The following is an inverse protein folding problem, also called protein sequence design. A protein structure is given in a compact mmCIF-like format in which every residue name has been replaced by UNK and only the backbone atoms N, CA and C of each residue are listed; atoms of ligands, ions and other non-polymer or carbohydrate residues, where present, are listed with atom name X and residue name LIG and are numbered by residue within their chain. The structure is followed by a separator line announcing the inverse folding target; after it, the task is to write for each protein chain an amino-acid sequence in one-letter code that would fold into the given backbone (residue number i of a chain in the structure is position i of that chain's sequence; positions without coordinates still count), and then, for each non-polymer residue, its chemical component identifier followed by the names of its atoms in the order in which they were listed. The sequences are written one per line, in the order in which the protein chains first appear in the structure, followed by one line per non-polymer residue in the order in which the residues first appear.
data_IF_643892089359
#
_entry.id   IF_643892089359
#
_cell.length_a   1.000
_cell.length_b   1.000
_cell.length_c   1.000
_cell.angle_alpha   90.00
_cell.angle_beta   90.00
_cell.angle_gamma   90.00
#
_symmetry.space_group_name_H-M   'P 1'
#
loop_
_entity.id
_entity.type
_entity.pdbx_description
1 polymer ?
#
# COMPACT_ATOMS: atom_id res chain seq x y z
N UNK A 1 18.48 20.11 -48.61
CA UNK A 1 18.92 20.54 -47.38
C UNK A 1 17.01 20.24 -46.77
N UNK A 2 17.41 18.66 -45.95
CA UNK A 2 15.76 18.57 -45.28
C UNK A 2 16.29 18.50 -43.82
N UNK A 3 15.13 19.39 -43.09
CA UNK A 3 15.20 19.59 -41.71
C UNK A 3 14.57 18.44 -41.04
N UNK A 4 14.93 17.84 -40.61
CA UNK A 4 14.36 16.44 -39.54
C UNK A 4 14.00 17.45 -38.35
N UNK A 5 12.17 17.05 -38.12
CA UNK A 5 12.03 17.81 -37.02
C UNK A 5 12.12 16.72 -36.46
N UNK A 6 12.83 17.04 -34.73
CA UNK A 6 12.47 15.62 -33.78
C UNK A 6 11.59 16.19 -33.14
N UNK A 7 10.66 15.69 -33.22
CA UNK A 7 9.76 15.43 -32.23
C UNK A 7 9.84 15.71 -30.76
N UNK A 8 9.95 16.46 -29.43
CA UNK A 8 10.16 16.54 -27.98
C UNK A 8 9.08 15.77 -27.78
N UNK A 9 9.42 14.46 -26.98
CA UNK A 9 8.34 14.09 -26.65
C UNK A 9 8.55 14.68 -25.30
N UNK A 10 7.59 15.27 -24.63
CA UNK A 10 7.36 16.24 -23.27
C UNK A 10 6.65 15.22 -22.57
N UNK A 11 7.46 14.48 -21.59
CA UNK A 11 7.22 13.65 -20.57
C UNK A 11 6.69 14.93 -19.49
N UNK A 12 5.11 14.56 -19.40
CA UNK A 12 4.15 15.59 -18.59
C UNK A 12 4.33 15.03 -17.08
N UNK A 13 5.36 15.59 -16.44
CA UNK A 13 5.37 15.48 -14.93
C UNK A 13 3.81 15.28 -14.50
N UNK A 14 3.11 14.24 -14.03
CA UNK A 14 1.63 14.36 -13.58
C UNK A 14 1.20 15.98 -12.57
N UNK A 15 0.24 16.63 -12.79
CA UNK A 15 -0.08 17.62 -12.20
C UNK A 15 -0.38 16.70 -10.65
N UNK A 16 0.32 17.19 -9.86
CA UNK A 16 0.00 16.90 -8.44
C UNK A 16 -1.44 17.39 -8.53
N UNK A 17 -2.70 17.05 -8.29
CA UNK A 17 -4.06 17.47 -7.93
C UNK A 17 -3.56 17.63 -6.17
N UNK A 18 -3.60 19.10 -6.07
CA UNK A 18 -3.28 19.55 -4.84
C UNK A 18 -4.78 19.78 -4.18
N UNK A 19 -6.00 18.69 -3.62
CA UNK A 19 -7.56 18.56 -3.00
C UNK A 19 -7.21 19.88 -1.54
N UNK A 20 -8.26 20.69 -1.46
CA UNK A 20 -8.41 21.50 -0.29
C UNK A 20 -9.07 20.88 0.73
N UNK A 21 -9.77 19.60 0.13
CA UNK A 21 -10.65 18.97 1.22
C UNK A 21 -11.44 17.54 0.45
N UNK A 22 -11.19 16.78 1.06
CA UNK A 22 -12.67 15.38 0.75
C UNK A 22 -13.35 16.08 0.13
N UNK A 23 -14.43 17.43 0.21
CA UNK A 23 -15.50 17.26 -0.47
C UNK A 23 -14.86 17.85 -2.02
N UNK A 24 -13.79 18.94 -1.99
CA UNK A 24 -13.38 19.13 -2.96
C UNK A 24 -12.81 17.94 -4.43
N UNK A 25 -12.18 16.74 -3.61
CA UNK A 25 -11.88 15.51 -3.76
C UNK A 25 -13.09 15.20 -4.70
N UNK A 26 -14.56 15.07 -4.04
CA UNK A 26 -15.83 13.93 -4.44
C UNK A 26 -16.39 14.89 -5.29
N UNK A 27 -16.35 16.36 -5.34
CA UNK A 27 -16.96 17.45 -6.12
C UNK A 27 -16.08 16.93 -7.97
N UNK A 28 -15.04 17.30 -7.64
CA UNK A 28 -13.87 17.10 -8.71
C UNK A 28 -14.45 15.14 -9.47
N UNK A 29 -14.33 14.62 -8.67
CA UNK A 29 -14.38 12.75 -9.14
C UNK A 29 -15.71 12.93 -9.73
N UNK A 30 -16.77 13.48 -8.56
CA UNK A 30 -18.40 12.96 -9.60
C UNK A 30 -18.64 13.14 -10.70
N UNK A 31 -18.20 14.10 -11.67
CA UNK A 31 -18.73 14.00 -13.09
C UNK A 31 -17.55 13.04 -13.70
N UNK A 32 -16.72 12.43 -12.98
CA UNK A 32 -15.66 11.97 -13.71
C UNK A 32 -15.73 10.28 -13.76
N UNK A 33 -16.68 9.90 -12.92
CA UNK A 33 -16.41 8.15 -12.89
C UNK A 33 -18.05 7.94 -13.04
N UNK A 34 -18.17 6.79 -13.11
CA UNK A 34 -18.98 6.13 -13.57
C UNK A 34 -20.22 6.13 -12.52
N UNK A 35 -21.67 6.57 -13.04
CA UNK A 35 -22.92 6.52 -12.06
C UNK A 35 -22.82 5.67 -11.05
N UNK A 36 -23.07 5.62 -9.61
CA UNK A 36 -23.05 5.56 -8.51
C UNK A 36 -21.69 4.82 -8.04
N UNK A 37 -20.47 4.92 -8.40
CA UNK A 37 -19.32 4.34 -8.12
C UNK A 37 -18.86 4.93 -6.88
N UNK A 38 -18.68 6.31 -6.58
CA UNK A 38 -18.24 7.03 -5.83
C UNK A 38 -19.36 7.20 -4.10
N UNK A 39 -20.63 6.85 -4.61
CA UNK A 39 -21.57 6.59 -3.71
C UNK A 39 -21.40 5.03 -2.93
N UNK A 40 -20.70 4.33 -3.59
CA UNK A 40 -20.70 2.86 -3.34
C UNK A 40 -19.13 2.69 -1.96
N UNK A 41 -18.24 3.84 -2.59
CA UNK A 41 -17.07 3.94 -1.49
C UNK A 41 -17.51 4.47 0.18
N UNK A 42 -17.05 3.56 0.45
CA UNK A 42 -17.64 3.21 2.27
C UNK A 42 -18.52 2.97 2.75
N UNK A 43 -19.87 1.86 1.78
CA UNK A 43 -20.60 1.50 1.89
C UNK A 43 -20.65 0.13 1.58
N UNK A 44 -20.23 -0.48 0.58
CA UNK A 44 -20.00 -1.70 -0.02
C UNK A 44 -19.15 -2.14 1.00
N UNK A 45 -18.95 -3.48 1.62
CA UNK A 45 -17.98 -3.86 2.35
C UNK A 45 -16.25 -3.70 1.74
N UNK A 46 -15.56 -3.94 2.69
CA UNK A 46 -13.70 -3.75 1.95
C UNK A 46 -13.25 -2.77 0.94
N UNK A 47 -14.31 -1.44 1.41
CA UNK A 47 -13.86 -0.35 0.31
C UNK A 47 -13.58 0.60 1.10
N UNK A 48 -12.76 1.41 0.62
CA UNK A 48 -12.25 2.69 1.48
C UNK A 48 -12.86 3.64 1.18
N UNK A 49 -13.20 5.27 1.63
CA UNK A 49 -13.77 6.49 1.51
C UNK A 49 -13.40 7.59 0.67
N UNK A 50 -14.12 8.66 0.08
CA UNK A 50 -13.32 9.76 0.04
C UNK A 50 -12.36 10.43 0.71
N UNK A 51 -12.59 10.04 1.88
CA UNK A 51 -11.46 10.56 3.01
C UNK A 51 -10.10 9.99 3.03
N UNK A 52 -10.34 8.90 2.85
CA UNK A 52 -9.42 7.92 2.30
C UNK A 52 -7.91 7.90 1.25
N UNK A 53 -9.10 8.59 0.18
CA UNK A 53 -8.65 8.83 -0.91
C UNK A 53 -7.55 10.12 -1.26
N UNK A 54 -8.39 11.14 -0.30
CA UNK A 54 -7.70 12.45 0.04
C UNK A 54 -6.54 12.42 0.94
N UNK A 55 -6.61 11.71 1.92
CA UNK A 55 -5.35 11.26 2.91
C UNK A 55 -4.14 10.76 2.05
N UNK A 56 -4.37 10.28 1.24
CA UNK A 56 -3.10 9.35 0.17
C UNK A 56 -2.99 10.27 -0.62
N UNK A 57 -3.80 11.19 -1.00
CA UNK A 57 -3.48 12.28 -2.34
C UNK A 57 -2.47 13.28 -1.74
N UNK A 58 -2.71 13.77 -0.20
CA UNK A 58 -2.53 14.72 0.46
C UNK A 58 -0.92 14.46 0.90
N UNK A 59 -1.00 13.22 1.03
CA UNK A 59 0.45 12.51 1.45
C UNK A 59 1.17 12.08 0.70
N UNK A 60 1.18 11.99 -0.75
CA UNK A 60 1.40 12.21 -1.60
C UNK A 60 1.80 10.07 -1.94
N UNK A 61 1.19 9.53 -1.52
CA UNK A 61 0.99 7.88 -1.48
C UNK A 61 0.49 7.36 -2.77
N UNK A 62 -0.31 8.46 -3.66
CA UNK A 62 -1.00 8.21 -4.18
C UNK A 62 -1.35 9.61 -5.63
N UNK A 63 -1.69 9.43 -6.88
CA UNK A 63 -1.65 10.46 -7.86
C UNK A 63 -3.02 10.30 -8.55
N UNK A 64 -3.48 11.06 -9.19
CA UNK A 64 -4.22 10.61 -10.03
C UNK A 64 -4.25 11.82 -11.06
N UNK A 65 -4.15 10.97 -12.77
CA UNK A 65 -4.29 11.69 -13.78
C UNK A 65 -5.91 12.38 -13.87
N UNK A 66 -5.65 13.24 -14.88
CA UNK A 66 -6.56 13.64 -15.48
C UNK A 66 -7.52 13.54 -16.74
N UNK A 67 -7.80 12.52 -16.49
CA UNK A 67 -8.50 11.59 -16.93
C UNK A 67 -9.97 11.65 -16.75
N UNK A 68 -10.95 10.83 -17.68
CA UNK A 68 -12.03 10.37 -17.28
C UNK A 68 -12.42 9.09 -17.58
N UNK A 69 -12.60 8.00 -16.93
CA UNK A 69 -12.68 8.14 -15.28
C UNK A 69 -11.01 8.24 -15.33
N UNK A 70 -10.13 9.01 -13.67
CA UNK A 70 -9.18 9.85 -13.47
C UNK A 70 -8.27 8.24 -13.13
N UNK A 71 -7.12 8.31 -13.27
CA UNK A 71 -6.40 6.95 -13.44
C UNK A 71 -5.52 7.40 -12.00
N UNK A 72 -5.75 6.51 -10.71
CA UNK A 72 -4.93 6.35 -9.60
C UNK A 72 -3.77 5.60 -9.51
N UNK A 73 -2.91 5.79 -9.65
CA UNK A 73 -1.12 5.40 -9.81
C UNK A 73 -0.99 5.73 -8.24
N UNK A 74 -0.32 4.28 -7.84
CA UNK A 74 0.41 3.97 -6.41
C UNK A 74 1.43 3.30 -6.49
N UNK A 75 2.65 3.84 -5.90
CA UNK A 75 3.85 2.56 -5.80
C UNK A 75 3.77 1.73 -4.36
N UNK A 76 3.59 0.40 -4.79
CA UNK A 76 3.60 -0.78 -3.54
C UNK A 76 4.86 -1.10 -3.80
N UNK A 77 5.45 -1.34 -2.65
CA UNK A 77 6.28 -2.46 -2.43
C UNK A 77 5.80 -3.51 -2.17
N UNK A 78 6.22 -4.72 -2.38
CA UNK A 78 5.91 -5.95 -1.96
C UNK A 78 7.13 -7.04 -1.53
N UNK A 79 6.97 -7.01 -0.20
CA UNK A 79 7.89 -8.18 0.51
C UNK A 79 7.62 -9.44 0.61
N UNK A 80 8.52 -10.25 -0.24
CA UNK A 80 8.05 -12.05 -0.30
C UNK A 80 9.15 -12.18 1.31
N UNK A 81 8.38 -12.36 2.36
CA UNK A 81 9.05 -12.55 3.19
C UNK A 81 9.46 -14.32 3.78
N UNK A 82 10.98 -14.68 3.39
CA UNK A 82 10.83 -16.03 3.60
C UNK A 82 10.76 -17.00 4.56
N UNK A 83 10.44 -17.64 5.16
CA UNK A 83 10.34 -18.74 5.87
C UNK A 83 10.98 -20.08 5.80
N UNK A 84 10.70 -21.10 7.08
CA UNK A 84 11.53 -22.11 6.99
C UNK A 84 10.71 -23.06 5.93
N UNK A 85 11.81 -24.31 4.97
CA UNK A 85 11.26 -25.33 4.42
C UNK A 85 10.54 -24.44 2.69
N UNK A 86 11.34 -23.67 2.24
CA UNK A 86 10.92 -22.85 1.50
C UNK A 86 9.75 -22.19 1.25
N UNK A 87 9.15 -22.01 2.79
CA UNK A 87 7.70 -21.54 2.86
C UNK A 87 7.80 -19.44 2.87
N UNK A 88 6.62 -19.74 2.22
CA UNK A 88 6.74 -17.63 2.31
C UNK A 88 5.62 -16.96 2.87
N UNK A 89 5.51 -15.88 4.10
CA UNK A 89 4.33 -15.00 4.56
C UNK A 89 3.98 -14.75 3.59
N UNK A 90 2.42 -14.84 3.69
CA UNK A 90 1.17 -13.97 2.86
C UNK A 90 0.00 -13.53 3.61
N UNK A 91 -0.67 -12.28 3.93
CA UNK A 91 -1.43 -11.67 4.30
C UNK A 91 -2.48 -12.44 3.44
N UNK A 92 -3.23 -13.11 4.67
CA UNK A 92 -4.36 -14.18 4.26
C UNK A 92 -5.81 -13.44 4.35
N UNK A 93 -5.81 -12.38 5.07
CA UNK A 93 -7.01 -11.20 4.97
C UNK A 93 -7.10 -10.16 6.53
N UNK A 94 -7.63 -9.40 6.36
CA UNK A 94 -7.33 -8.34 7.10
C UNK A 94 -9.01 -7.97 7.60
N UNK A 95 -8.82 -6.90 8.68
CA UNK A 95 -9.87 -6.74 9.72
C UNK A 95 -9.56 -5.05 9.29
N UNK A 96 -11.15 -4.55 9.26
CA UNK A 96 -10.82 -2.78 8.49
C UNK A 96 -11.60 -2.72 10.28
N UNK A 97 -11.42 -1.62 10.24
CA UNK A 97 -11.71 -0.54 11.29
C UNK A 97 -13.48 -0.52 10.94
N UNK A 98 -14.26 -0.62 10.16
CA UNK A 98 -15.18 -0.79 10.49
C UNK A 98 -16.20 -2.03 10.46
N UNK A 99 -15.13 -3.29 10.55
CA UNK A 99 -15.53 -4.59 11.29
C UNK A 99 -15.78 -5.17 10.14
N UNK A 100 -15.56 -4.70 8.97
CA UNK A 100 -15.02 -5.28 7.27
C UNK A 100 -14.26 -6.63 7.51
N UNK A 101 -14.46 -7.64 6.83
CA UNK A 101 -12.91 -8.50 6.79
C UNK A 101 -12.69 -8.08 4.94
N UNK A 102 -11.56 -8.54 4.61
CA UNK A 102 -11.18 -8.01 3.55
C UNK A 102 -9.90 -9.04 3.44
N UNK A 103 -10.62 -10.42 2.02
CA UNK A 103 -9.43 -11.33 1.96
C UNK A 103 -8.27 -10.74 0.86
N UNK A 104 -7.32 -11.65 1.42
CA UNK A 104 -5.95 -11.01 0.50
C UNK A 104 -5.64 -12.57 0.08
N UNK A 105 -4.44 -12.90 0.21
CA UNK A 105 -3.56 -13.84 -0.68
C UNK A 105 -2.59 -13.20 -1.35
N UNK A 106 -1.82 -12.37 -0.83
CA UNK A 106 -0.37 -12.01 -1.63
C UNK A 106 0.55 -11.26 -0.21
N UNK A 107 1.57 -10.96 -0.47
CA UNK A 107 2.84 -10.75 0.01
C UNK A 107 2.35 -9.68 0.90
N UNK A 108 3.46 -9.23 1.57
CA UNK A 108 3.34 -8.09 2.87
C UNK A 108 3.23 -6.61 1.38
N UNK A 109 2.81 -5.93 1.69
CA UNK A 109 2.40 -4.78 0.85
C UNK A 109 1.99 -3.44 1.11
N UNK A 110 3.25 -2.56 1.04
CA UNK A 110 3.44 -0.96 1.54
C UNK A 110 3.02 -0.35 0.55
N UNK A 111 2.57 0.61 0.87
CA UNK A 111 2.30 1.71 0.32
C UNK A 111 3.71 2.65 0.44
N UNK A 112 4.72 2.96 -1.03
CA UNK A 112 5.52 3.93 -0.56
C UNK A 112 5.46 5.24 -0.27
N UNK A 113 5.67 6.33 0.36
CA UNK A 113 5.63 7.38 0.57
C UNK A 113 6.79 8.14 -0.16
N UNK A 114 6.61 9.48 -0.51
CA UNK A 114 6.93 10.21 -1.22
C UNK A 114 8.52 10.20 -1.16
N UNK A 115 9.52 9.94 -2.39
CA UNK A 115 10.94 10.11 -2.21
C UNK A 115 11.30 8.97 -1.57
N UNK A 116 10.39 7.85 -1.21
CA UNK A 116 11.47 6.68 -0.59
C UNK A 116 11.51 5.47 -1.46
N UNK A 117 12.83 5.09 -1.40
CA UNK A 117 13.18 4.05 -2.02
C UNK A 117 12.71 2.48 -1.41
N UNK A 118 12.47 1.69 -2.55
CA UNK A 118 11.73 0.66 -1.89
C UNK A 118 12.14 -0.27 -1.02
N UNK A 119 13.39 -0.21 -0.88
CA UNK A 119 14.09 -0.84 0.46
C UNK A 119 13.99 -0.66 1.68
N UNK A 120 14.12 0.77 1.88
CA UNK A 120 13.44 1.91 2.65
C UNK A 120 12.32 1.50 3.46
N UNK A 121 11.31 1.48 1.66
CA UNK A 121 9.39 1.40 2.25
C UNK A 121 9.15 -0.49 2.90
N UNK A 122 10.38 -1.13 2.23
CA UNK A 122 9.97 -2.78 2.73
C UNK A 122 11.05 -3.22 4.27
N UNK A 123 11.41 -2.01 4.50
CA UNK A 123 12.19 -2.16 6.30
C UNK A 123 10.79 -1.27 7.04
N UNK A 124 10.03 -0.18 6.54
CA UNK A 124 9.03 0.42 6.89
C UNK A 124 8.11 -0.95 7.65
N UNK A 125 7.54 -1.24 6.02
CA UNK A 125 6.19 -2.14 5.85
C UNK A 125 6.64 -3.35 6.93
N UNK A 126 7.79 -3.77 7.28
CA UNK A 126 8.40 -5.33 7.76
C UNK A 126 8.03 -4.50 9.53
N UNK A 127 8.61 -3.34 9.85
CA UNK A 127 8.28 -3.08 11.15
C UNK A 127 6.80 -2.40 11.54
N UNK A 128 6.15 -1.97 10.96
CA UNK A 128 4.61 -1.19 11.29
C UNK A 128 3.75 -2.72 11.00
N UNK A 129 3.86 -3.39 10.32
CA UNK A 129 2.86 -4.66 10.56
C UNK A 129 3.43 -5.75 10.85
N UNK A 130 4.43 -6.01 11.12
CA UNK A 130 5.57 -7.70 11.54
C UNK A 130 5.97 -6.89 12.98
N UNK A 131 6.06 -5.74 12.99
CA UNK A 131 7.01 -5.28 14.24
C UNK A 131 6.68 -5.54 15.95
N UNK A 132 5.11 -5.81 15.65
CA UNK A 132 4.40 -6.71 17.13
C UNK A 132 4.59 -7.60 17.92
N UNK A 133 5.58 -8.78 16.80
CA UNK A 133 5.76 -10.01 16.79
C UNK A 133 7.10 -10.62 16.88
N UNK A 134 7.81 -9.53 15.99
CA UNK A 134 8.88 -9.65 16.15
C UNK A 134 10.14 -9.85 17.56
N UNK A 135 10.04 -11.12 17.85
CA UNK A 135 10.94 -11.39 19.14
C UNK A 135 12.08 -10.55 19.32
N UNK A 136 12.05 -9.92 20.47
CA UNK A 136 13.70 -9.33 20.86
C UNK A 136 13.57 -7.67 20.28
N UNK A 137 12.58 -7.36 20.06
CA UNK A 137 11.91 -5.96 19.99
C UNK A 137 11.55 -4.71 21.45
N UNK A 138 11.48 -5.90 22.19
CA UNK A 138 11.28 -4.99 23.82
C UNK A 138 12.16 -4.34 24.36
N UNK A 139 12.09 -4.07 25.49
CA UNK A 139 13.25 -3.31 26.61
C UNK A 139 14.02 -4.20 27.06
N UNK A 140 14.31 -5.53 26.99
CA UNK A 140 15.04 -6.53 26.68
C UNK A 140 15.11 -7.60 25.53
N UNK A 141 15.43 -6.93 24.61
CA UNK A 141 15.47 -7.08 23.47
C UNK A 141 17.18 -7.74 22.93
N UNK A 142 17.06 -8.71 22.37
CA UNK A 142 18.67 -8.98 22.15
C UNK A 142 19.08 -8.73 20.93
N UNK A 143 18.30 -7.21 19.99
CA UNK A 143 18.57 -7.17 18.79
C UNK A 143 18.56 -5.86 18.75
N UNK A 144 20.05 -5.31 18.54
CA UNK A 144 20.05 -3.68 18.68
C UNK A 144 20.25 -2.84 17.71
N UNK A 145 20.37 -3.53 16.54
CA UNK A 145 20.37 -3.03 14.88
C UNK A 145 18.74 -3.99 14.06
N UNK A 146 18.33 -2.72 13.45
CA UNK A 146 17.30 -3.28 12.21
C UNK A 146 17.82 -4.28 10.87
N UNK A 147 19.32 -4.64 11.01
CA UNK A 147 20.14 -4.96 10.19
C UNK A 147 20.28 -6.61 10.86
N UNK A 148 20.25 -6.70 12.20
CA UNK A 148 19.94 -8.23 12.80
C UNK A 148 18.68 -9.04 12.98
N UNK A 149 17.65 -7.73 12.29
CA UNK A 149 16.29 -8.09 12.18
C UNK A 149 15.79 -9.09 10.74
N UNK A 150 16.59 -7.63 9.43
CA UNK A 150 15.77 -7.79 8.38
C UNK A 150 16.55 -7.78 7.74
N UNK A 151 16.78 -8.63 6.61
CA UNK A 151 17.82 -8.85 5.69
C UNK A 151 17.09 -8.45 4.24
N UNK A 152 17.31 -8.20 3.50
CA UNK A 152 16.91 -7.52 2.00
C UNK A 152 18.35 -8.59 0.63
N UNK A 153 17.40 -9.53 0.38
CA UNK A 153 18.68 -10.09 -0.72
C UNK A 153 18.74 -8.52 -2.05
N UNK A 154 19.66 -7.86 -2.34
CA UNK A 154 20.26 -6.86 -2.89
C UNK A 154 19.93 -7.55 -4.73
N UNK A 155 19.60 -8.76 -5.01
CA UNK A 155 19.20 -9.11 -6.48
C UNK A 155 18.11 -9.61 -6.21
N UNK A 156 17.27 -9.26 -5.56
CA UNK A 156 15.71 -9.54 -5.67
C UNK A 156 14.98 -8.66 -6.07
N UNK A 157 15.18 -7.45 -6.14
CA UNK A 157 14.20 -6.55 -6.71
C UNK A 157 14.05 -6.78 -8.00
N UNK A 158 12.53 -6.93 -8.34
CA UNK A 158 11.87 -6.58 -9.39
C UNK A 158 10.77 -5.55 -9.65
N UNK A 159 10.54 -4.56 -10.63
CA UNK A 159 9.68 -3.71 -10.44
C UNK A 159 8.82 -4.09 -12.17
N UNK A 160 7.78 -3.98 -11.96
CA UNK A 160 6.22 -4.08 -12.89
C UNK A 160 5.03 -3.01 -12.46
N UNK A 161 3.91 -3.17 -13.51
CA UNK A 161 3.35 -1.66 -13.71
C UNK A 161 1.76 -2.93 -13.91
N UNK A 162 1.02 -2.84 -13.27
CA UNK A 162 0.05 -3.04 -13.50
C UNK A 162 -1.42 -2.49 -13.29
N UNK A 163 -2.62 -2.51 -14.43
CA UNK A 163 -3.76 -1.85 -14.81
C UNK A 163 -4.45 -2.68 -14.35
N UNK A 164 -5.30 -2.49 -13.11
CA UNK A 164 -6.60 -3.19 -12.59
C UNK A 164 -7.61 -2.04 -11.78
N UNK A 165 -8.98 -2.31 -11.80
CA UNK A 165 -9.62 -1.72 -10.49
C UNK A 165 -9.45 -1.63 -9.34
N UNK A 166 -9.64 -0.59 -9.08
CA UNK A 166 -8.67 -0.59 -6.97
C UNK A 166 -10.20 -1.44 -6.98
N UNK A 167 -9.91 -2.34 -5.96
CA UNK A 167 -11.03 -2.95 -4.77
C UNK A 167 -11.29 -1.69 -4.28
N UNK A 168 -10.93 -0.71 -3.57
CA UNK A 168 -10.94 -0.04 -2.24
C UNK A 168 -11.88 1.31 -2.89
N UNK A 169 -11.23 1.37 -4.21
CA UNK A 169 -12.25 2.70 -5.05
C UNK A 169 -13.17 1.86 -5.93
N UNK A 170 -13.96 1.19 -6.01
CA UNK A 170 -14.65 1.05 -7.44
C UNK A 170 -14.87 1.71 -7.90
N UNK A 171 -14.51 1.63 -9.32
CA UNK A 171 -14.99 3.04 -10.77
C UNK A 171 -13.88 3.59 -11.03
N UNK A 172 -12.99 3.32 -10.28
CA UNK A 172 -11.69 3.94 -10.04
C UNK A 172 -10.85 3.11 -10.47
N UNK A 173 -10.04 3.60 -12.37
CA UNK A 173 -9.16 2.30 -12.57
C UNK A 173 -8.18 3.15 -11.41
N UNK A 174 -6.87 1.39 -11.55
CA UNK A 174 -5.56 2.07 -10.76
C UNK A 174 -4.70 1.73 -11.88
N UNK A 175 -3.39 2.37 -11.33
CA UNK A 175 -2.24 2.06 -12.12
C UNK A 175 -1.16 1.35 -10.73
N UNK A 176 -0.86 0.32 -10.73
CA UNK A 176 0.24 -0.10 -9.61
C UNK A 176 1.30 -0.05 -9.76
N UNK A 177 2.15 0.62 -9.91
CA UNK A 177 4.01 0.33 -10.05
C UNK A 177 4.42 -0.72 -8.62
N UNK A 178 4.75 -1.97 -8.91
CA UNK A 178 4.61 -2.71 -7.88
C UNK A 178 6.16 -2.95 -8.13
N UNK A 179 6.88 -3.06 -6.55
CA UNK A 179 8.37 -3.14 -6.54
C UNK A 179 8.39 -4.55 -5.86
N UNK A 180 9.10 -5.29 -5.56
CA UNK A 180 9.22 -6.47 -5.40
C UNK A 180 10.33 -6.88 -4.49
N UNK A 181 10.29 -7.00 -3.43
CA UNK A 181 11.94 -7.44 -2.34
C UNK A 181 11.54 -8.61 -2.33
N UNK A 182 12.78 -9.11 -1.75
CA UNK A 182 13.14 -10.71 -1.28
C UNK A 182 13.74 -10.14 0.27
N UNK A 183 12.86 -10.87 1.27
CA UNK A 183 13.63 -10.65 2.63
C UNK A 183 13.66 -11.54 3.59
N UNK A 184 14.52 -11.76 4.58
CA UNK A 184 14.10 -12.87 5.52
C UNK A 184 13.96 -11.85 7.05
N UNK A 185 13.45 -12.23 7.86
CA UNK A 185 12.74 -11.93 9.22
C UNK A 185 13.10 -12.34 10.24
N UNK A 186 13.68 -11.98 11.36
CA UNK A 186 14.01 -12.48 12.74
C UNK A 186 12.99 -12.28 13.16
N UNK A 187 12.75 -13.66 14.20
CA UNK A 187 11.70 -13.92 15.08
C UNK A 187 10.68 -13.74 14.65
N UNK A 188 10.37 -13.92 13.56
CA UNK A 188 8.98 -14.51 13.38
C UNK A 188 8.36 -15.17 14.25
N UNK A 189 7.11 -15.93 14.29
CA UNK A 189 6.42 -17.15 14.65
C UNK A 189 6.31 -17.88 13.23
N UNK A 190 6.58 -19.18 14.03
CA UNK A 190 6.69 -20.58 12.92
C UNK A 190 5.10 -21.04 12.06
N UNK A 191 4.13 -20.81 12.88
CA UNK A 191 2.72 -21.12 12.57
C UNK A 191 2.23 -19.82 12.38
N UNK A 192 0.79 -19.87 12.04
CA UNK A 192 0.19 -18.18 11.67
C UNK A 192 -0.07 -17.51 12.96
N UNK A 193 -0.19 -16.49 12.63
CA UNK A 193 -0.45 -15.49 13.61
C UNK A 193 -1.26 -14.22 12.93
N UNK A 194 -1.02 -13.14 14.16
CA UNK A 194 -2.09 -11.78 13.89
C UNK A 194 -1.13 -10.45 14.31
N UNK A 195 -1.42 -9.84 13.67
CA UNK A 195 -0.56 -8.60 14.41
C UNK A 195 -1.83 -7.72 14.26
N UNK A 196 -1.46 -6.46 14.77
CA UNK A 196 -2.37 -4.88 14.90
C UNK A 196 -1.68 -3.96 14.41
N UNK A 197 -2.44 -3.04 13.73
CA UNK A 197 -2.06 -2.27 13.10
C UNK A 197 -2.03 -0.45 13.92
N UNK A 198 -0.92 0.16 14.50
CA UNK A 198 -1.33 1.52 15.44
C UNK A 198 -1.10 2.40 14.43
N UNK A 199 -2.64 2.90 14.13
CA UNK A 199 -2.42 3.84 13.47
C UNK A 199 -1.79 4.42 12.47
N UNK A 200 -2.34 3.61 11.24
CA UNK A 200 -2.08 4.02 9.83
C UNK A 200 -1.83 5.66 9.25
N UNK A 201 -2.60 6.65 9.49
CA UNK A 201 -2.75 7.81 9.85
C UNK A 201 -2.29 8.94 11.23
N UNK A 202 -1.32 8.37 11.71
CA UNK A 202 -1.02 9.26 13.06
C UNK A 202 0.39 9.54 12.18
N UNK A 203 -0.27 10.83 11.71
CA UNK A 203 1.09 12.29 11.37
C UNK A 203 0.63 13.58 11.83
N UNK A 204 1.26 14.34 11.81
CA UNK A 204 1.08 15.87 11.92
C UNK A 204 0.43 16.49 10.94
N UNK A 205 -0.93 15.74 11.12
CA UNK A 205 -2.42 16.01 10.00
C UNK A 205 -2.68 17.78 11.21
N UNK A 206 -2.84 18.38 10.49
CA UNK A 206 -4.01 19.65 11.05
C UNK A 206 -5.54 19.19 11.17
N UNK A 207 -5.64 17.72 11.03
CA UNK A 207 -7.18 17.74 10.87
C UNK A 207 -7.27 16.08 11.27
N UNK A 208 -7.00 16.04 12.78
CA UNK A 208 -7.51 14.44 13.05
C UNK A 208 -8.45 13.85 13.35
N UNK A 209 -9.79 14.67 13.20
CA UNK A 209 -11.17 14.56 12.79
C UNK A 209 -11.24 13.55 11.62
N UNK A 210 -10.32 14.38 10.15
CA UNK A 210 -10.24 13.56 8.97
C UNK A 210 -9.81 11.99 9.13
N UNK A 211 -8.95 11.90 10.02
CA UNK A 211 -8.21 10.43 9.76
C UNK A 211 -8.98 9.76 10.72
N UNK A 212 -9.95 10.33 11.52
CA UNK A 212 -10.94 9.23 12.18
C UNK A 212 -12.50 8.84 11.11
N UNK A 213 -12.18 9.52 10.37
CA UNK A 213 -13.59 9.50 9.24
C UNK A 213 -13.19 8.26 8.16
N UNK A 214 -11.39 8.01 7.95
CA UNK A 214 -10.99 6.93 7.41
C UNK A 214 -11.16 5.51 7.45
N UNK A 215 -11.54 4.75 6.90
CA UNK A 215 -11.63 3.11 7.10
C UNK A 215 -10.03 2.45 6.77
N UNK A 216 -9.74 2.51 8.12
CA UNK A 216 -8.19 1.96 8.24
C UNK A 216 -8.07 0.19 8.75
N UNK A 217 -7.24 -0.22 8.11
CA UNK A 217 -6.84 -1.42 8.97
C UNK A 217 -6.54 -1.56 10.10
N UNK A 218 -6.91 -2.54 11.11
CA UNK A 218 -6.68 -2.64 12.25
C UNK A 218 -6.01 -3.67 12.54
N UNK A 219 -6.45 -4.78 12.17
CA UNK A 219 -5.54 -5.80 11.94
C UNK A 219 -5.06 -7.29 10.97
N UNK A 220 -3.96 -7.80 10.82
CA UNK A 220 -4.00 -7.74 9.28
C UNK A 220 -3.46 -9.93 10.44
N UNK A 221 -3.41 -10.74 9.73
CA UNK A 221 -4.12 -11.98 9.66
C UNK A 221 -2.83 -12.71 8.49
N UNK A 222 -1.38 -13.30 9.28
CA UNK A 222 -0.59 -14.04 8.59
C UNK A 222 -0.86 -15.34 8.71
N UNK A 223 -0.39 -15.77 7.31
CA UNK A 223 -0.14 -17.61 6.98
C UNK A 223 1.33 -17.86 6.24
N UNK A 224 1.66 -18.81 6.49
CA UNK A 224 2.98 -19.14 5.52
C UNK A 224 2.48 -20.49 4.58
N UNK A 225 2.85 -20.23 3.55
CA UNK A 225 2.17 -20.49 2.19
C UNK A 225 3.38 -21.40 1.29
N UNK A 226 3.21 -22.27 0.86
CA UNK A 226 4.62 -22.82 -0.13
C UNK A 226 4.97 -21.75 -1.29
N UNK A 227 5.97 -21.89 -2.15
CA UNK A 227 6.28 -20.77 -3.31
C UNK A 227 5.04 -21.14 -4.26
N UNK A 228 5.30 -22.47 -4.69
CA UNK A 228 3.82 -22.53 -5.57
C UNK A 228 2.51 -22.33 -5.69
N UNK A 229 2.16 -21.60 -3.76
CA UNK A 229 0.75 -21.16 -4.02
C UNK A 229 1.15 -19.42 -4.15
N UNK A 230 1.75 -18.62 -3.98
CA UNK A 230 2.27 -17.55 -4.66
C UNK A 230 1.85 -17.05 -5.82
N UNK A 231 0.46 -16.35 -6.68
CA UNK A 231 -0.26 -16.14 -7.45
C UNK A 231 1.36 -14.78 -8.21
N UNK A 232 1.95 -14.85 -8.40
CA UNK A 232 2.73 -13.37 -8.90
C UNK A 232 2.16 -12.36 -9.68
#
# INVERSE_FOLDING_TARGET
MSLTSTSTSTSLSPRRHNFASPQSLSDWLKPRLPSDSLASWGVKPGTKNVHNLWLELSQGETSLADSTPPVRTVHVVLVRVAGKHGTFLVESHQELSDGNVRKRGRPLSEKMKPNEDPQSAAVRGIFEELGSVIAGTGANGFYSRVEDIVSIDPNSYQMRVEERDSGSYPGLPGCYVLHTLHATVQGLPEGDFCTYEVDEYQGDFLDKNVAHKAVSVKKHYWTWVSADSIET
#
